data_IF_906815870074
#
_entry.id   IF_906815870074
#
_cell.length_a   1.000
_cell.length_b   1.000
_cell.length_c   1.000
_cell.angle_alpha   90.00
_cell.angle_beta   90.00
_cell.angle_gamma   90.00
#
_symmetry.space_group_name_H-M   'P 1'
#
loop_
_entity.id
_entity.type
_entity.pdbx_description
1 polymer ?
#
# COMPACT_ATOMS: atom_id res chain seq x y z
N UNK A 1 0.62 2.96 -15.90
CA UNK A 1 -0.58 2.13 -15.38
C UNK A 1 -1.70 4.08 -14.37
N UNK A 2 -2.76 3.61 -15.35
CA UNK A 2 -3.39 4.99 -15.04
C UNK A 2 -4.76 4.33 -14.22
N UNK A 3 -5.26 3.29 -14.07
CA UNK A 3 -6.09 2.81 -13.69
C UNK A 3 -6.01 1.17 -13.07
N UNK A 4 -6.83 0.70 -12.23
CA UNK A 4 -6.97 -0.62 -11.91
C UNK A 4 -8.69 -0.60 -11.67
N UNK A 5 -9.29 -1.41 -12.21
CA UNK A 5 -10.37 -2.13 -12.45
C UNK A 5 -10.36 -3.41 -11.89
N UNK A 6 -11.72 -3.42 -11.24
CA UNK A 6 -12.36 -4.91 -10.63
C UNK A 6 -14.04 -5.17 -11.21
N UNK A 7 -13.66 -6.24 -12.35
CA UNK A 7 -14.90 -6.52 -12.63
C UNK A 7 -15.39 -8.00 -11.99
N UNK A 8 -16.31 -8.16 -11.22
CA UNK A 8 -17.50 -8.89 -10.33
C UNK A 8 -16.04 -9.53 -10.00
N UNK A 9 -15.39 -9.12 -9.32
CA UNK A 9 -14.04 -10.15 -8.10
C UNK A 9 -14.61 -10.21 -7.11
N UNK A 10 -14.69 -11.36 -6.72
CA UNK A 10 -15.07 -12.44 -5.17
C UNK A 10 -14.17 -13.45 -4.91
N UNK A 11 -13.58 -12.90 -3.80
CA UNK A 11 -12.29 -13.95 -3.37
C UNK A 11 -13.63 -15.66 -3.36
N UNK A 12 -12.83 -16.77 -3.31
CA UNK A 12 -13.38 -18.05 -3.09
C UNK A 12 -13.79 -18.70 -2.15
N UNK A 13 -12.83 -17.69 -0.76
CA UNK A 13 -13.49 -18.03 0.50
C UNK A 13 -14.76 -17.43 0.57
N UNK A 14 -15.19 -16.53 -0.04
CA UNK A 14 -17.02 -16.15 -0.29
C UNK A 14 -17.75 -16.89 -1.19
N UNK A 15 -17.65 -17.47 -1.76
CA UNK A 15 -18.07 -18.24 -3.25
C UNK A 15 -19.43 -18.36 -2.44
N UNK A 16 -19.41 -19.22 -1.58
CA UNK A 16 -21.14 -19.83 -1.22
C UNK A 16 -21.50 -18.82 -0.28
N UNK A 17 -21.43 -18.01 0.53
CA UNK A 17 -21.56 -16.79 1.11
C UNK A 17 -21.06 -15.25 0.93
N UNK A 18 -21.43 -14.96 0.34
CA UNK A 18 -20.95 -13.53 -0.48
C UNK A 18 -20.77 -12.57 0.69
N UNK A 19 -20.34 -11.51 1.00
CA UNK A 19 -20.17 -10.66 1.93
C UNK A 19 -21.56 -9.44 1.35
N UNK A 20 -22.44 -10.32 2.03
CA UNK A 20 -23.90 -8.65 2.01
C UNK A 20 -23.46 -7.14 2.27
N UNK A 21 -23.87 -6.18 1.37
CA UNK A 21 -23.68 -4.46 1.49
C UNK A 21 -22.01 -4.48 0.79
N UNK A 22 -21.50 -5.02 0.38
CA UNK A 22 -19.67 -4.73 -0.42
C UNK A 22 -19.94 -3.51 -1.62
N UNK A 23 -19.46 -2.87 -1.74
CA UNK A 23 -19.23 -2.43 -2.94
C UNK A 23 -18.24 -2.26 -3.65
N UNK A 24 -17.42 -3.19 -2.94
CA UNK A 24 -16.31 -4.06 -3.98
C UNK A 24 -16.17 -5.22 -4.87
N UNK A 25 -16.76 -6.50 -3.79
CA UNK A 25 -17.01 -7.44 -4.03
C UNK A 25 -18.28 -7.65 -4.52
N UNK A 26 -18.37 -8.74 -6.21
CA UNK A 26 -18.82 -8.46 -7.47
C UNK A 26 -19.63 -7.57 -7.99
N UNK A 27 -18.74 -6.32 -7.89
CA UNK A 27 -19.08 -5.07 -8.25
C UNK A 27 -17.88 -4.45 -9.56
N UNK A 28 -18.27 -3.72 -10.10
CA UNK A 28 -17.68 -3.09 -11.02
C UNK A 28 -17.05 -2.05 -10.61
N UNK A 29 -15.74 -1.84 -10.25
CA UNK A 29 -15.02 -0.98 -9.28
C UNK A 29 -13.73 -0.11 -10.33
N UNK A 30 -13.65 0.36 -10.10
CA UNK A 30 -12.30 1.46 -10.81
C UNK A 30 -11.19 2.63 -10.16
N UNK A 31 -10.53 1.92 -9.85
CA UNK A 31 -9.51 3.13 -9.08
C UNK A 31 -8.47 3.79 -9.68
N UNK A 32 -8.54 5.51 -10.20
CA UNK A 32 -7.58 5.96 -10.85
C UNK A 32 -6.19 6.34 -10.23
N UNK A 33 -5.51 6.68 -11.51
CA UNK A 33 -4.28 7.24 -10.96
C UNK A 33 -4.44 8.70 -10.38
N UNK A 34 -3.41 9.08 -9.30
CA UNK A 34 -4.06 10.70 -8.94
C UNK A 34 -5.04 10.76 -8.08
N UNK A 35 -5.62 9.64 -7.30
CA UNK A 35 -6.63 9.74 -6.62
C UNK A 35 -6.59 9.40 -5.03
N UNK A 36 -7.28 9.46 -4.15
CA UNK A 36 -6.98 9.04 -2.91
C UNK A 36 -7.95 8.17 -2.36
N UNK A 37 -7.60 6.77 -2.14
CA UNK A 37 -9.26 5.93 -1.92
C UNK A 37 -8.97 5.51 -0.36
N UNK A 38 -10.23 5.40 -0.26
CA UNK A 38 -10.53 4.66 1.12
C UNK A 38 -11.17 2.87 1.33
N UNK A 39 -10.61 1.99 2.15
CA UNK A 39 -11.32 1.09 1.88
C UNK A 39 -11.92 0.50 3.26
N UNK A 40 -12.83 0.84 4.03
CA UNK A 40 -13.11 0.43 4.82
C UNK A 40 -13.76 -1.44 5.62
N UNK A 41 -13.40 -1.45 6.06
CA UNK A 41 -14.09 -2.89 6.20
C UNK A 41 -13.61 -3.79 7.83
N UNK A 42 -15.35 -4.80 7.96
CA UNK A 42 -14.79 -5.25 9.60
C UNK A 42 -13.74 -5.93 9.35
N UNK A 43 -13.14 -7.20 10.51
CA UNK A 43 -12.03 -7.82 10.61
C UNK A 43 -12.75 -8.87 9.42
N UNK A 44 -11.90 -9.62 9.18
CA UNK A 44 -12.41 -11.36 8.01
C UNK A 44 -13.20 -10.78 6.81
N UNK A 45 -13.44 -9.39 6.73
CA UNK A 45 -13.81 -9.17 5.22
C UNK A 45 -13.27 -9.11 4.02
N UNK A 46 -12.12 -9.72 4.01
CA UNK A 46 -10.78 -10.10 2.55
C UNK A 46 -10.38 -8.60 2.23
N UNK A 47 -10.04 -7.23 3.40
CA UNK A 47 -9.10 -6.95 3.24
C UNK A 47 -7.38 -6.85 2.50
N UNK A 48 -6.84 -8.07 3.64
CA UNK A 48 -5.37 -8.41 2.87
C UNK A 48 -5.77 -9.30 2.03
N UNK A 49 -6.72 -10.04 1.45
CA UNK A 49 -7.19 -10.61 -0.01
C UNK A 49 -6.98 -9.44 -0.93
N UNK A 50 -7.75 -8.86 -1.14
CA UNK A 50 -8.40 -7.17 -1.40
C UNK A 50 -6.43 -7.10 -2.33
N UNK A 51 -5.88 -6.37 -1.09
CA UNK A 51 -4.76 -5.93 -1.71
C UNK A 51 -3.46 -7.14 -1.99
N UNK A 52 -3.40 -8.29 -1.47
CA UNK A 52 -3.21 -9.37 -2.38
C UNK A 52 -3.03 -9.73 -3.65
N UNK A 53 -4.65 -9.11 -3.91
CA UNK A 53 -4.95 -9.93 -5.17
C UNK A 53 -4.28 -8.81 -6.05
N UNK A 54 -4.50 -7.41 -5.55
CA UNK A 54 -3.93 -6.07 -6.41
C UNK A 54 -2.38 -6.20 -6.27
N UNK A 55 -1.72 -6.55 -6.06
CA UNK A 55 -0.27 -6.75 -5.33
C UNK A 55 -0.31 -7.71 -5.90
N UNK A 56 -0.88 -8.98 -6.78
CA UNK A 56 -0.75 -10.29 -7.52
C UNK A 56 0.38 -11.21 -7.01
N UNK A 57 0.21 -11.32 -5.56
CA UNK A 57 0.77 -12.44 -4.44
C UNK A 57 -0.39 -13.32 -4.22
N UNK A 58 -2.06 -12.71 -4.66
CA UNK A 58 -2.60 -14.32 -4.36
C UNK A 58 -3.76 -14.16 -5.75
N UNK A 59 -3.96 -15.33 -6.36
CA UNK A 59 -5.01 -15.37 -7.10
C UNK A 59 -6.07 -16.39 -6.76
N UNK A 60 -6.52 -16.85 -5.98
CA UNK A 60 -8.06 -17.02 -5.82
C UNK A 60 -9.60 -16.09 -5.47
N UNK A 61 -9.77 -16.00 -6.58
CA UNK A 61 -10.82 -15.19 -7.02
C UNK A 61 -11.34 -15.77 -8.24
N UNK A 62 -12.64 -15.15 -8.16
CA UNK A 62 -13.16 -15.25 -10.01
C UNK A 62 -13.90 -14.04 -9.83
N UNK A 63 -13.77 -13.54 -10.99
CA UNK A 63 -14.20 -12.29 -12.35
C UNK A 63 -12.76 -11.70 -12.68
N UNK A 64 -12.81 -10.67 -12.74
CA UNK A 64 -11.53 -10.32 -13.63
C UNK A 64 -10.61 -8.78 -13.04
N UNK A 65 -9.12 -8.52 -12.93
CA UNK A 65 -8.71 -7.84 -12.26
C UNK A 65 -7.92 -7.08 -13.49
N UNK A 66 -8.02 -5.85 -13.81
CA UNK A 66 -7.41 -5.33 -15.22
C UNK A 66 -6.57 -3.87 -14.39
N UNK A 67 -5.40 -3.99 -14.95
CA UNK A 67 -3.96 -3.33 -14.85
C UNK A 67 -4.35 -2.20 -16.66
N UNK A 68 -5.01 -0.88 -16.05
CA UNK A 68 -5.22 -0.40 -17.41
C UNK A 68 -6.37 -1.31 -18.18
N UNK A 69 -6.17 -1.62 -19.60
CA UNK A 69 -7.30 -2.76 -19.89
C UNK A 69 -6.82 -4.57 -20.27
N UNK A 70 -5.54 -4.58 -18.99
CA UNK A 70 -5.13 -6.03 -19.59
C UNK A 70 -5.85 -6.59 -18.00
N UNK A 71 -5.84 -7.85 -18.26
CA UNK A 71 -6.12 -8.87 -17.32
C UNK A 71 -4.57 -9.05 -16.13
N UNK A 72 -4.70 -8.80 -15.19
CA UNK A 72 -3.70 -9.32 -14.46
C UNK A 72 -2.93 -10.65 -14.45
N UNK A 73 -3.82 -11.58 -14.98
CA UNK A 73 -3.47 -12.90 -14.76
C UNK A 73 -2.98 -13.36 -16.37
N UNK A 74 -2.82 -12.65 -17.04
CA UNK A 74 -1.88 -12.94 -18.22
C UNK A 74 -0.57 -12.03 -17.76
N UNK A 75 -0.20 -11.37 -17.24
CA UNK A 75 1.22 -10.98 -16.86
C UNK A 75 2.11 -12.09 -16.32
N UNK A 76 3.23 -11.99 -17.23
CA UNK A 76 4.24 -13.04 -16.77
C UNK A 76 5.13 -12.48 -15.77
N UNK A 77 5.67 -13.40 -14.95
CA UNK A 77 6.89 -12.87 -13.58
C UNK A 77 7.53 -11.89 -13.92
N UNK A 78 7.68 -11.93 -15.07
CA UNK A 78 8.62 -10.78 -15.35
C UNK A 78 8.09 -9.36 -15.44
N UNK A 79 7.14 -9.25 -15.80
CA UNK A 79 6.22 -8.03 -15.88
C UNK A 79 5.60 -7.69 -14.69
N UNK A 80 5.35 -8.94 -13.53
CA UNK A 80 4.91 -8.43 -12.52
C UNK A 80 5.75 -8.11 -11.18
N UNK A 81 7.55 -8.49 -12.33
CA UNK A 81 8.80 -8.22 -11.03
C UNK A 81 8.66 -6.43 -11.63
N UNK A 82 8.46 -6.02 -12.76
CA UNK A 82 8.36 -4.87 -13.39
C UNK A 82 7.46 -4.28 -12.67
N UNK A 83 6.26 -4.16 -12.73
CA UNK A 83 5.36 -3.98 -11.85
C UNK A 83 5.56 -3.18 -10.42
N UNK A 84 5.78 -4.35 -9.63
CA UNK A 84 6.09 -3.94 -8.32
C UNK A 84 7.90 -3.10 -8.07
N UNK A 85 8.15 -3.18 -8.71
CA UNK A 85 9.67 -2.08 -8.72
C UNK A 85 9.44 -1.19 -9.22
N UNK A 86 8.50 -0.88 -9.79
CA UNK A 86 8.22 1.06 -10.83
C UNK A 86 6.57 1.42 -10.44
N UNK A 87 5.63 0.52 -10.43
CA UNK A 87 4.61 1.52 -11.01
C UNK A 87 3.58 0.61 -9.76
N UNK A 88 3.70 -0.38 -8.62
CA UNK A 88 3.03 -0.98 -7.79
C UNK A 88 4.03 -1.10 -6.31
N UNK A 89 3.16 0.64 -5.53
CA UNK A 89 4.65 0.21 -4.26
C UNK A 89 3.57 -0.44 -2.82
N UNK A 90 3.79 -1.26 -2.37
CA UNK A 90 2.74 -1.64 -1.28
C UNK A 90 3.76 -1.79 0.26
N UNK A 91 2.78 -0.93 1.67
CA UNK A 91 2.53 -1.15 2.65
C UNK A 91 2.01 -2.51 3.27
N UNK A 92 2.62 -3.64 3.47
CA UNK A 92 1.70 -4.74 4.26
C UNK A 92 1.30 -4.59 5.87
N UNK A 93 0.47 -4.85 6.26
CA UNK A 93 -0.20 -5.69 7.70
C UNK A 93 1.14 -5.96 8.70
N UNK A 94 1.60 -7.18 8.02
CA UNK A 94 2.71 -7.60 8.44
C UNK A 94 4.25 -6.96 8.31
N UNK A 95 4.22 -5.61 8.03
CA UNK A 95 5.35 -5.09 7.63
C UNK A 95 6.11 -5.34 6.49
N UNK A 96 7.26 -6.54 6.95
CA UNK A 96 7.72 -7.74 5.93
C UNK A 96 8.93 -6.83 5.77
N UNK A 97 9.66 -6.38 7.38
CA UNK A 97 10.63 -5.46 7.13
C UNK A 97 11.72 -7.24 7.75
N UNK A 98 13.25 -6.37 6.95
CA UNK A 98 14.28 -7.71 7.58
C UNK A 98 15.04 -7.31 8.94
N UNK A 99 14.20 -8.02 9.39
CA UNK A 99 15.09 -7.52 11.34
C UNK A 99 16.37 -7.31 11.37
N UNK A 100 16.90 -8.08 10.64
CA UNK A 100 18.68 -7.91 11.07
C UNK A 100 18.79 -6.70 10.62
N UNK A 101 18.72 -6.26 9.18
CA UNK A 101 19.01 -4.63 8.81
C UNK A 101 18.65 -3.46 9.33
N UNK A 102 19.32 -2.63 9.13
CA UNK A 102 19.46 -1.39 10.09
C UNK A 102 17.97 -0.85 9.62
N UNK A 103 17.16 0.46 9.96
CA UNK A 103 16.20 1.33 9.42
C UNK A 103 16.32 1.95 8.12
N UNK A 104 17.24 2.34 8.22
CA UNK A 104 17.84 2.96 6.86
C UNK A 104 17.97 2.28 5.86
N UNK A 105 18.83 0.86 5.72
CA UNK A 105 19.24 -0.01 4.91
C UNK A 105 18.15 -0.94 4.58
N UNK A 106 16.91 -0.89 5.18
CA UNK A 106 15.66 -1.60 4.92
C UNK A 106 14.25 -0.70 3.83
N UNK A 107 14.97 1.15 3.67
CA UNK A 107 14.52 1.79 3.02
C UNK A 107 15.21 1.72 2.03
N UNK A 108 16.99 1.60 1.80
CA UNK A 108 17.84 1.62 0.77
C UNK A 108 17.60 0.17 -0.20
N UNK A 109 16.73 -0.90 0.24
CA UNK A 109 16.54 -2.18 -0.80
C UNK A 109 15.84 -2.01 -1.94
N UNK A 110 14.82 -1.01 -1.84
CA UNK A 110 14.01 -0.59 -2.53
C UNK A 110 14.33 0.29 -3.72
N UNK A 111 15.19 1.64 -2.75
CA UNK A 111 16.06 2.57 -4.27
C UNK A 111 17.11 1.79 -4.82
N UNK A 112 17.97 0.95 -4.34
CA UNK A 112 18.73 0.79 -5.02
C UNK A 112 17.91 -0.03 -6.06
N UNK A 113 17.32 -0.43 -6.47
CA UNK A 113 16.56 -1.23 -7.56
C UNK A 113 16.02 0.16 -8.82
N UNK A 114 15.41 1.39 -8.25
CA UNK A 114 15.32 2.32 -9.01
C UNK A 114 16.34 4.21 -8.72
N UNK A 115 16.67 3.74 -7.83
CA UNK A 115 17.45 5.61 -7.76
C UNK A 115 16.28 6.16 -7.22
N UNK A 116 14.98 5.90 -7.13
CA UNK A 116 14.09 6.90 -6.75
C UNK A 116 14.20 8.14 -5.77
N UNK A 117 15.47 8.25 -4.48
CA UNK A 117 15.34 8.83 -3.67
C UNK A 117 16.82 9.01 -3.30
N UNK A 118 17.36 10.97 -3.19
CA UNK A 118 18.56 10.69 -2.68
C UNK A 118 18.57 10.38 -1.68
N UNK A 119 20.14 10.07 -0.73
CA UNK A 119 20.21 10.11 0.39
C UNK A 119 19.64 11.25 1.48
N UNK A 120 19.77 12.69 0.70
CA UNK A 120 19.17 13.41 0.89
C UNK A 120 17.48 13.24 2.04
N UNK A 121 16.89 12.93 0.76
CA UNK A 121 15.07 12.73 0.57
C UNK A 121 15.34 11.65 1.91
N UNK A 122 16.11 10.56 1.61
CA UNK A 122 15.91 9.31 2.64
C UNK A 122 16.05 10.03 4.35
N UNK A 123 16.89 10.70 4.33
CA UNK A 123 17.41 11.04 5.27
C UNK A 123 16.04 12.05 5.71
N UNK A 124 15.57 13.14 5.01
CA UNK A 124 14.60 13.84 5.44
C UNK A 124 13.45 12.73 6.06
N UNK A 125 13.06 11.93 5.15
CA UNK A 125 12.07 11.16 5.42
C UNK A 125 12.00 10.54 7.34
N UNK A 126 13.27 10.25 7.50
CA UNK A 126 13.35 9.57 8.50
C UNK A 126 13.36 10.76 9.85
N UNK A 127 13.49 12.31 9.43
CA UNK A 127 13.30 12.75 10.44
C UNK A 127 11.87 13.47 10.51
N UNK A 128 11.15 13.58 9.33
CA UNK A 128 9.55 13.84 8.95
C UNK A 128 9.06 12.85 10.02
N UNK A 129 9.16 11.93 9.84
CA UNK A 129 9.03 10.33 10.48
C UNK A 129 9.17 10.71 12.11
N UNK A 130 10.13 11.34 12.64
CA UNK A 130 10.37 11.61 13.83
C UNK A 130 11.44 10.42 14.74
N UNK A 131 11.82 9.80 13.27
CA UNK A 131 12.61 8.33 13.68
C UNK A 131 14.36 8.63 13.63
N UNK A 132 14.57 10.05 12.94
CA UNK A 132 16.12 9.47 12.50
C UNK A 132 16.89 9.53 13.47
N UNK A 133 17.11 9.28 14.54
CA UNK A 133 18.23 9.40 15.47
C UNK A 133 18.16 7.23 15.60
N UNK A 134 17.39 6.78 15.13
CA UNK A 134 17.16 5.37 15.01
C UNK A 134 17.75 4.81 13.41
N UNK A 135 18.09 5.43 12.68
CA UNK A 135 18.26 5.07 11.09
C UNK A 135 19.26 3.76 11.11
N UNK A 136 20.39 3.28 11.79
CA UNK A 136 21.46 2.76 12.18
C UNK A 136 20.77 1.40 12.95
N UNK A 137 19.92 1.90 13.38
CA UNK A 137 19.52 0.62 14.64
C UNK A 137 18.83 -0.38 13.91
N UNK A 138 19.04 -2.05 14.17
CA UNK A 138 18.38 -3.02 13.72
C UNK A 138 16.98 -2.78 13.89
N UNK A 139 16.42 -3.28 13.32
CA UNK A 139 14.80 -3.63 12.85
C UNK A 139 14.43 -4.08 13.94
N UNK A 140 14.79 -5.35 14.08
CA UNK A 140 14.60 -5.96 15.27
C UNK A 140 14.41 -5.33 16.86
N UNK A 141 15.24 -4.47 16.87
CA UNK A 141 15.62 -3.58 17.91
C UNK A 141 14.22 -2.01 18.20
N UNK A 142 13.73 -2.11 17.13
CA UNK A 142 12.78 -0.79 17.57
C UNK A 142 11.71 -1.36 17.82
N UNK A 143 10.89 -0.31 18.42
CA UNK A 143 8.93 -1.03 18.26
C UNK A 143 8.29 -0.77 16.88
N UNK A 144 7.16 -1.20 17.23
CA UNK A 144 6.15 -1.88 16.09
C UNK A 144 5.79 -0.72 15.15
N UNK A 145 5.67 0.64 16.47
CA UNK A 145 4.85 1.89 15.71
C UNK A 145 6.34 2.64 14.85
N UNK A 146 7.48 2.19 15.84
CA UNK A 146 8.92 2.44 14.85
C UNK A 146 9.19 1.51 13.35
N UNK A 147 9.03 0.33 13.47
CA UNK A 147 9.07 -0.42 12.49
C UNK A 147 8.35 0.06 11.57
N UNK A 148 6.74 0.37 11.46
CA UNK A 148 5.59 0.68 10.80
C UNK A 148 6.07 1.93 9.92
N UNK A 149 7.08 2.72 10.60
CA UNK A 149 7.61 4.72 9.51
C UNK A 149 8.49 3.79 8.83
N UNK A 150 9.29 2.66 9.59
CA UNK A 150 10.04 2.26 8.41
C UNK A 150 9.80 1.43 7.50
N UNK A 151 8.83 1.19 7.32
CA UNK A 151 8.16 -0.02 6.67
C UNK A 151 6.98 1.00 5.53
N UNK A 152 7.44 2.30 5.73
CA UNK A 152 6.37 3.34 5.11
C UNK A 152 7.42 3.81 4.02
N UNK A 153 8.48 4.83 4.86
CA UNK A 153 9.62 5.01 4.66
C UNK A 153 9.89 4.00 3.18
N UNK A 154 10.40 2.65 3.04
CA UNK A 154 10.75 1.66 2.18
C UNK A 154 9.81 1.84 1.23
N UNK A 155 8.41 1.84 1.35
CA UNK A 155 7.34 2.16 0.18
C UNK A 155 7.64 3.37 -0.02
N UNK A 156 8.05 4.29 0.07
CA UNK A 156 8.29 5.79 -0.51
C UNK A 156 9.44 5.90 -1.34
N UNK A 157 10.60 4.91 -1.24
CA UNK A 157 12.07 4.47 -1.92
C UNK A 157 11.74 3.87 -3.35
N UNK A 158 10.62 3.59 -3.55
CA UNK A 158 10.28 2.82 -4.95
C UNK A 158 9.32 4.25 -5.79
N UNK A 159 9.54 4.42 -7.44
CA UNK A 159 8.36 4.87 -8.20
C UNK A 159 7.38 4.05 -7.61
N UNK A 160 6.44 4.74 -7.79
CA UNK A 160 4.63 4.09 -7.73
C UNK A 160 3.61 4.71 -8.89
N UNK A 161 2.80 4.20 -9.33
CA UNK A 161 1.51 4.46 -10.01
C UNK A 161 0.50 4.59 -9.11
N UNK A 162 0.88 3.60 -7.98
CA UNK A 162 -0.11 3.37 -6.96
C UNK A 162 0.82 2.69 -5.95
N UNK A 163 -0.07 3.14 -4.81
CA UNK A 163 0.68 2.55 -3.58
C UNK A 163 -0.87 2.11 -2.53
N UNK A 164 -0.23 0.84 -2.47
CA UNK A 164 -1.89 0.06 -1.40
C UNK A 164 -0.75 0.37 0.05
N UNK A 165 -1.78 0.14 0.76
CA UNK A 165 -1.81 0.60 2.72
C UNK A 165 -2.44 -0.60 2.94
N UNK A 166 -1.84 -1.23 3.95
CA UNK A 166 -2.81 -2.53 4.60
C UNK A 166 -2.76 -2.08 5.94
N UNK A 167 -3.58 -2.07 6.42
CA UNK A 167 -4.15 -1.49 7.79
C UNK A 167 -2.76 -0.17 8.36
N UNK A 168 -2.48 1.26 7.62
CA UNK A 168 -1.14 1.48 7.80
C UNK A 168 -1.30 2.29 9.68
N UNK A 169 -2.65 2.34 10.06
CA UNK A 169 -2.49 2.91 11.58
C UNK A 169 -2.58 2.09 12.36
N UNK A 170 -2.57 0.97 12.30
CA UNK A 170 -3.07 0.45 13.46
C UNK A 170 -2.24 0.70 14.96
N UNK A 171 -0.89 0.87 14.83
CA UNK A 171 0.04 1.36 16.00
C UNK A 171 0.30 2.41 16.05
N UNK A 172 -0.02 3.42 15.19
CA UNK A 172 0.36 4.75 15.04
C UNK A 172 -0.43 5.51 16.03
N UNK A 173 0.03 6.85 16.61
CA UNK A 173 -0.31 7.95 17.31
C UNK A 173 -0.45 8.87 15.98
N UNK A 174 -1.51 9.83 16.36
CA UNK A 174 -2.27 10.80 15.61
C UNK A 174 -1.20 11.85 15.00
N UNK A 175 -0.29 12.11 15.51
CA UNK A 175 0.88 13.06 15.40
C UNK A 175 1.41 12.14 14.15
N UNK A 176 2.33 11.04 14.39
CA UNK A 176 2.22 10.74 13.33
C UNK A 176 2.00 10.34 11.89
N UNK A 177 0.72 9.91 12.11
CA UNK A 177 -0.90 9.48 11.02
C UNK A 177 -0.65 10.69 10.54
N UNK A 178 -0.99 12.10 10.44
CA UNK A 178 -0.79 13.35 9.97
C UNK A 178 0.28 13.38 9.04
N UNK A 179 1.73 13.10 10.04
CA UNK A 179 2.43 13.12 9.01
C UNK A 179 2.90 12.43 8.04
N UNK A 180 2.13 10.99 7.98
CA UNK A 180 2.18 9.84 6.78
C UNK A 180 1.28 10.78 5.83
N UNK A 181 0.24 11.04 6.30
CA UNK A 181 -0.89 11.74 5.80
C UNK A 181 -0.28 12.84 4.80
N UNK A 182 0.60 13.69 5.58
CA UNK A 182 0.99 14.88 4.50
C UNK A 182 1.73 14.14 3.20
N UNK A 183 3.03 13.43 4.00
CA UNK A 183 3.75 12.41 2.36
C UNK A 183 2.65 11.76 1.36
N UNK A 184 1.90 11.25 1.86
CA UNK A 184 1.17 10.54 0.92
C UNK A 184 -0.06 11.36 -0.02
N UNK A 185 -0.35 12.59 0.46
CA UNK A 185 -1.02 13.56 -0.24
C UNK A 185 0.19 14.55 -1.13
N UNK A 186 1.02 14.52 -0.48
CA UNK A 186 2.41 15.45 -1.63
C UNK A 186 2.50 13.93 -2.37
N UNK A 187 2.93 12.90 -2.83
CA UNK A 187 2.85 11.95 -3.20
C UNK A 187 2.10 12.05 -4.63
N UNK A 188 0.56 12.11 -3.70
CA UNK A 188 -0.66 12.44 -4.80
C UNK A 188 -0.75 13.28 -5.87
N UNK A 189 -0.46 14.77 -5.35
CA UNK A 189 0.01 16.13 -5.94
C UNK A 189 0.94 15.85 -6.79
N UNK A 190 2.16 15.53 -6.73
CA UNK A 190 3.59 15.92 -7.30
C UNK A 190 3.72 14.63 -8.07
N UNK A 191 3.56 13.57 -8.04
CA UNK A 191 3.48 12.38 -8.94
C UNK A 191 2.52 12.19 -9.56
N UNK A 192 1.52 12.07 -9.26
CA UNK A 192 -0.23 11.93 -10.04
C UNK A 192 -0.20 10.47 -8.85
N UNK A 193 0.54 10.28 -7.93
CA UNK A 193 0.30 8.62 -7.31
C UNK A 193 -1.20 8.77 -7.19
N UNK A 194 -1.71 7.38 -7.22
CA UNK A 194 -3.10 7.04 -6.40
C UNK A 194 -2.42 6.03 -5.53
N UNK A 195 -3.77 6.18 -4.40
CA UNK A 195 -3.67 6.06 -2.95
C UNK A 195 -4.95 5.39 -2.79
N UNK A 196 -4.53 3.75 -2.16
CA UNK A 196 -5.72 3.07 -1.87
C UNK A 196 -4.99 2.32 0.09
N UNK A 197 -5.84 2.35 0.85
CA UNK A 197 -5.67 2.72 2.03
C UNK A 197 -6.76 1.79 2.52
N UNK A 198 -6.33 0.73 3.09
CA UNK A 198 -7.28 -0.29 3.86
C UNK A 198 -7.30 -0.16 5.22
N UNK A 199 -8.86 -0.33 6.04
CA UNK A 199 -8.78 0.46 7.19
C UNK A 199 -9.89 -0.54 8.10
N UNK A 200 -9.42 -0.48 8.88
CA UNK A 200 -10.64 -1.38 10.42
C UNK A 200 -10.86 -0.16 11.31
N UNK A 201 -11.78 0.42 11.01
CA UNK A 201 -12.16 2.07 11.95
C UNK A 201 -11.15 3.01 11.83
N UNK A 202 -9.79 2.78 11.49
CA UNK A 202 -9.31 4.30 11.96
C UNK A 202 -8.67 4.37 10.55
N UNK A 203 -8.66 5.84 10.12
CA UNK A 203 -8.29 6.04 8.98
C UNK A 203 -7.17 7.58 9.39
N UNK A 204 -6.74 8.06 7.98
CA UNK A 204 -6.37 8.94 8.57
C UNK A 204 -6.86 10.13 7.95
N UNK A 205 -7.06 11.20 8.36
CA UNK A 205 -7.60 12.57 8.82
C UNK A 205 -7.34 13.29 7.56
N UNK A 206 -7.86 12.85 6.69
CA UNK A 206 -8.04 13.32 5.29
C UNK A 206 -8.61 13.14 4.36
N UNK A 207 -9.10 14.11 3.35
CA UNK A 207 -10.25 13.91 2.16
C UNK A 207 -9.91 13.23 1.36
N UNK A 208 -10.78 12.13 1.54
CA UNK A 208 -10.79 10.65 0.13
C UNK A 208 -11.83 10.88 -0.77
N UNK A 209 -11.24 11.24 -2.02
CA UNK A 209 -11.95 10.66 -3.69
C UNK A 209 -13.33 10.20 -3.51
N UNK A 210 -12.88 8.89 -3.02
CA UNK A 210 -13.88 7.55 -2.79
C UNK A 210 -14.10 6.60 -1.54
N UNK A 211 -14.75 6.65 -0.61
CA UNK A 211 -15.09 5.54 0.29
C UNK A 211 -15.43 4.23 -0.02
N UNK A 212 -15.24 3.27 0.67
CA UNK A 212 -15.91 1.92 -0.41
C UNK A 212 -16.04 0.96 0.93
N UNK A 213 -16.80 0.55 1.14
CA UNK A 213 -17.43 -0.73 2.33
C UNK A 213 -17.02 -2.22 1.56
N UNK A 214 -16.22 -2.57 1.71
CA UNK A 214 -15.62 -4.25 1.85
C UNK A 214 -16.51 -5.37 2.37
#
# INVERSE_FOLDING_TARGET
MDKIGLRQVLPDVFADNPPVGSEIWRRDVTFDKGRVYLVEAASGSGKSSFCGYLYGYRRDYSGTILFDDRDIRELSVGEWSGLRCRSLAMMFQGLRLFPELSAVDNGRLKNTLTGRRSEAEIAWLFEALGIAEKRETPVSKLSFGQQQRVAFIRMLCQPADFMLLDEPMSHLDERNAAVMAGILLEEVRTNGTGVIVTSVGKRFEIEYDKVFSL
#
